data_IF_143334608945
#
_entry.id   IF_143334608945
#
_cell.length_a   1.000
_cell.length_b   1.000
_cell.length_c   1.000
_cell.angle_alpha   90.00
_cell.angle_beta   90.00
_cell.angle_gamma   90.00
#
_symmetry.space_group_name_H-M   'P 1'
#
loop_
_entity.id
_entity.type
_entity.pdbx_description
1 polymer ?
#
# COMPACT_ATOMS: atom_id res chain seq x y z
N UNK A 1 -10.41 10.12 14.65
CA UNK A 1 -9.19 8.75 14.17
C UNK A 1 -7.78 10.29 14.95
N UNK A 2 -6.96 9.62 15.57
CA UNK A 2 -5.84 10.26 16.17
C UNK A 2 -4.55 10.34 14.54
N UNK A 3 -4.15 11.41 14.37
CA UNK A 3 -2.97 11.02 13.22
C UNK A 3 -1.77 11.07 13.90
N UNK A 4 -1.05 9.95 12.94
CA UNK A 4 0.30 9.31 13.65
C UNK A 4 1.40 10.19 12.36
N UNK A 5 0.98 10.11 11.51
CA UNK A 5 2.01 10.96 10.69
C UNK A 5 0.95 12.19 10.08
N UNK A 6 1.94 13.43 10.11
CA UNK A 6 0.97 14.51 9.40
C UNK A 6 2.37 14.81 9.21
N UNK A 7 2.22 15.69 7.85
CA UNK A 7 3.30 16.64 7.23
C UNK A 7 2.52 17.86 6.92
N UNK A 8 3.33 19.43 6.76
CA UNK A 8 2.66 20.30 6.24
C UNK A 8 3.92 20.78 5.52
N UNK A 9 3.56 21.07 4.02
CA UNK A 9 4.69 21.91 2.59
C UNK A 9 6.01 20.78 3.40
N UNK A 10 6.00 19.69 3.22
CA UNK A 10 7.34 19.61 3.77
C UNK A 10 8.05 19.17 2.47
N UNK A 11 9.00 19.76 2.14
CA UNK A 11 9.76 20.10 0.92
C UNK A 11 11.57 19.29 1.58
N UNK A 12 12.10 18.90 0.19
CA UNK A 12 13.47 18.64 0.65
C UNK A 12 14.22 18.93 -1.09
N UNK A 13 15.15 19.54 -0.72
CA UNK A 13 15.91 20.01 -2.49
C UNK A 13 17.60 19.62 -2.07
N UNK A 14 17.82 18.68 -2.94
CA UNK A 14 19.40 18.50 -3.01
C UNK A 14 19.87 19.43 -4.16
N UNK A 15 21.04 20.25 -3.85
CA UNK A 15 21.38 21.47 -4.77
C UNK A 15 20.21 21.86 -5.25
N UNK A 16 20.59 21.93 -7.10
CA UNK A 16 19.58 22.52 -7.84
C UNK A 16 18.12 21.41 -7.98
N UNK A 17 18.09 19.96 -7.43
CA UNK A 17 16.50 19.13 -7.76
C UNK A 17 16.26 18.94 -6.50
N UNK A 18 14.74 19.46 -6.72
CA UNK A 18 13.63 19.74 -6.28
C UNK A 18 13.35 18.21 -5.85
N UNK A 19 13.51 17.40 -4.51
CA UNK A 19 12.95 16.07 -4.43
C UNK A 19 11.92 15.79 -4.43
N UNK A 20 11.50 16.46 -3.11
CA UNK A 20 10.09 16.49 -2.26
C UNK A 20 9.47 17.83 -2.02
N UNK A 21 8.55 18.54 -3.07
CA UNK A 21 7.80 19.72 -2.93
C UNK A 21 6.55 19.57 -2.40
N UNK A 22 6.45 20.42 -1.25
CA UNK A 22 5.41 20.72 -0.50
C UNK A 22 4.75 19.22 -0.42
N UNK A 23 5.19 18.59 0.65
CA UNK A 23 4.09 17.26 0.46
C UNK A 23 3.53 17.70 1.73
N UNK A 24 2.18 17.37 1.63
CA UNK A 24 0.98 17.62 2.86
C UNK A 24 0.38 15.91 2.77
N UNK A 25 0.74 15.33 3.46
CA UNK A 25 0.34 13.64 3.87
C UNK A 25 -0.02 13.47 5.28
N UNK A 26 -1.34 12.48 5.21
CA UNK A 26 -1.89 12.60 6.95
C UNK A 26 -2.06 11.37 6.99
N UNK A 27 -1.42 10.33 7.96
CA UNK A 27 -2.20 8.89 8.31
C UNK A 27 -2.71 8.77 9.21
N UNK A 28 -3.58 7.90 9.81
CA UNK A 28 -4.69 7.50 10.60
C UNK A 28 -3.83 6.52 11.66
N UNK A 29 -4.28 6.63 12.70
CA UNK A 29 -3.68 5.09 13.97
C UNK A 29 -4.65 4.29 13.34
N UNK A 30 -4.25 3.17 13.22
CA UNK A 30 -4.27 2.18 13.18
C UNK A 30 -5.21 1.29 11.32
N UNK A 31 -4.51 2.52 10.88
CA UNK A 31 -4.55 1.94 9.46
C UNK A 31 -3.16 1.25 8.50
N UNK A 32 -3.52 0.82 7.26
CA UNK A 32 -2.64 0.27 6.28
C UNK A 32 -2.72 1.04 5.30
N UNK A 33 -1.67 2.42 5.55
CA UNK A 33 -1.66 3.19 4.39
C UNK A 33 -0.71 3.24 3.18
N UNK A 34 -0.86 2.84 2.02
CA UNK A 34 0.01 2.94 0.52
C UNK A 34 0.32 4.08 0.24
N UNK A 35 1.87 4.25 -0.15
CA UNK A 35 2.58 5.12 -0.35
C UNK A 35 2.86 4.61 -1.86
N UNK A 36 2.55 5.33 -3.06
CA UNK A 36 2.98 5.19 -4.35
C UNK A 36 3.34 5.85 -5.10
N UNK A 37 4.28 5.32 -5.97
CA UNK A 37 5.03 6.11 -6.84
C UNK A 37 5.90 5.23 -7.49
N UNK A 38 6.52 6.05 -9.20
CA UNK A 38 7.39 4.88 -9.74
C UNK A 38 8.39 5.25 -9.19
N UNK A 39 9.53 4.03 -9.08
CA UNK A 39 10.86 4.36 -8.63
C UNK A 39 11.39 5.08 -9.24
N UNK A 40 12.42 5.77 -8.56
CA UNK A 40 13.12 7.07 -8.49
C UNK A 40 12.10 8.22 -8.14
N UNK A 41 10.94 8.29 -7.73
CA UNK A 41 10.37 9.08 -6.69
C UNK A 41 11.16 9.24 -5.71
N UNK A 42 10.62 9.82 -4.93
CA UNK A 42 11.18 10.37 -3.53
C UNK A 42 10.11 9.39 -2.36
N UNK A 43 9.99 8.42 -2.69
CA UNK A 43 9.25 7.88 -1.51
C UNK A 43 10.47 7.46 -0.18
N UNK A 44 11.25 7.11 -0.89
CA UNK A 44 12.84 6.80 0.30
C UNK A 44 12.54 8.03 0.98
N UNK A 45 13.15 9.20 -0.11
CA UNK A 45 13.54 10.56 0.68
C UNK A 45 12.32 10.90 1.42
N UNK A 46 10.93 10.51 1.16
CA UNK A 46 10.32 10.91 2.50
C UNK A 46 10.07 10.21 3.64
N UNK A 47 10.26 9.01 3.39
CA UNK A 47 10.42 8.37 4.41
C UNK A 47 11.67 8.32 5.30
N UNK A 48 12.48 8.66 4.75
CA UNK A 48 14.00 9.02 5.59
C UNK A 48 14.01 10.55 6.31
N UNK A 49 13.19 11.09 5.93
CA UNK A 49 12.80 12.89 6.50
C UNK A 49 11.39 12.47 7.85
N UNK A 50 10.91 11.25 7.57
CA UNK A 50 9.45 11.03 8.62
C UNK A 50 10.42 10.30 9.65
N UNK A 51 11.41 9.56 9.76
CA UNK A 51 12.32 9.24 10.53
C UNK A 51 13.17 9.55 11.04
N UNK A 52 13.70 11.04 10.89
CA UNK A 52 14.86 12.11 10.97
C UNK A 52 15.85 11.60 10.57
N UNK A 53 16.27 10.89 9.33
CA UNK A 53 17.69 10.37 8.88
C UNK A 53 18.03 11.03 7.93
N UNK A 54 16.96 11.67 7.10
CA UNK A 54 17.35 13.46 6.41
C UNK A 54 16.54 14.47 6.75
N UNK A 55 17.19 15.85 7.13
CA UNK A 55 16.31 16.59 7.03
C UNK A 55 16.09 17.72 6.18
N UNK A 56 14.44 18.03 6.65
CA UNK A 56 14.01 18.52 5.16
C UNK A 56 14.48 19.87 4.87
N UNK A 57 14.03 20.70 4.18
CA UNK A 57 14.80 21.80 3.70
C UNK A 57 13.88 22.87 3.72
N UNK A 58 12.14 22.65 4.28
CA UNK A 58 11.72 23.58 4.54
C UNK A 58 10.25 22.47 4.64
N UNK A 59 9.50 23.53 5.69
CA UNK A 59 8.03 22.45 6.24
C UNK A 59 7.95 21.64 6.77
N UNK A 60 7.50 21.12 7.61
CA UNK A 60 6.87 20.42 8.85
C UNK A 60 6.43 18.96 9.20
N UNK A 61 6.79 18.44 9.98
CA UNK A 61 6.58 16.88 10.02
C UNK A 61 5.93 16.60 11.54
N UNK A 62 5.24 15.94 11.33
CA UNK A 62 4.77 15.15 12.82
C UNK A 62 5.10 13.77 12.84
N UNK A 63 5.91 12.85 13.58
CA UNK A 63 5.13 11.40 13.37
C UNK A 63 5.27 11.08 14.98
N UNK A 64 4.21 10.41 15.36
CA UNK A 64 3.70 9.77 16.72
C UNK A 64 3.80 10.93 17.82
N UNK A 65 3.42 12.07 16.86
CA UNK A 65 3.69 13.69 18.10
C UNK A 65 4.81 14.24 18.09
N UNK A 66 5.72 13.51 17.64
CA UNK A 66 7.29 14.12 17.74
C UNK A 66 7.84 14.68 16.55
N UNK A 67 8.26 15.53 16.17
CA UNK A 67 9.03 16.39 15.31
C UNK A 67 10.27 15.70 14.83
N UNK A 68 10.37 15.16 13.35
CA UNK A 68 11.60 14.09 12.85
C UNK A 68 12.79 14.58 12.96
N UNK A 69 13.04 15.91 12.68
CA UNK A 69 14.07 16.94 12.65
C UNK A 69 14.73 17.18 14.15
N UNK A 70 13.88 17.61 15.23
CA UNK A 70 14.50 18.06 16.62
C UNK A 70 14.61 16.76 17.49
N UNK A 71 12.91 15.65 17.30
CA UNK A 71 13.29 14.46 18.22
C UNK A 71 13.28 13.32 17.58
N UNK A 72 13.99 13.00 16.98
CA UNK A 72 13.94 11.83 16.15
C UNK A 72 14.59 10.44 16.67
N UNK A 73 14.98 10.84 18.09
CA UNK A 73 15.15 9.27 18.45
C UNK A 73 13.68 9.37 19.24
N UNK A 74 12.76 10.10 19.70
CA UNK A 74 11.80 9.56 20.27
C UNK A 74 10.58 9.18 19.18
N UNK A 75 10.92 9.54 17.72
CA UNK A 75 10.43 8.80 16.73
C UNK A 75 11.22 7.66 16.81
N UNK A 76 12.22 7.22 16.12
CA UNK A 76 12.90 5.86 16.02
C UNK A 76 12.25 5.10 17.43
N UNK A 77 12.11 5.78 18.05
CA UNK A 77 11.80 4.61 19.60
C UNK A 77 10.28 3.94 19.34
N UNK A 78 9.62 4.84 18.65
CA UNK A 78 7.92 4.43 18.69
C UNK A 78 7.54 4.41 17.15
N UNK A 79 8.50 4.11 15.97
CA UNK A 79 8.39 3.30 14.52
C UNK A 79 9.33 2.77 14.45
N UNK A 80 8.83 1.46 13.81
CA UNK A 80 9.56 0.76 12.94
C UNK A 80 10.01 0.68 11.63
N UNK A 81 10.98 0.46 11.44
CA UNK A 81 11.53 0.78 9.41
C UNK A 81 12.05 -0.65 9.05
N UNK A 82 11.69 -0.67 8.15
CA UNK A 82 12.29 -1.88 7.51
C UNK A 82 12.69 -1.00 5.59
N UNK A 83 13.73 -1.27 5.45
CA UNK A 83 14.30 -0.47 4.00
C UNK A 83 14.20 -1.81 3.00
N UNK A 84 14.05 -1.59 1.86
CA UNK A 84 13.84 -2.11 0.78
C UNK A 84 14.79 -3.74 0.94
N UNK A 85 15.86 -3.53 1.31
CA UNK A 85 17.40 -4.45 1.14
C UNK A 85 17.40 -4.21 2.93
N UNK A 86 17.17 -5.21 3.83
CA UNK A 86 17.64 -4.85 5.35
C UNK A 86 18.89 -5.75 5.08
N UNK A 87 19.58 -5.28 5.88
CA UNK A 87 21.03 -5.81 6.08
C UNK A 87 20.83 -6.00 8.02
N UNK A 88 21.65 -8.10 7.77
CA UNK A 88 21.82 -8.22 8.97
C UNK A 88 23.49 -8.88 9.13
N UNK A 89 23.32 -8.96 9.90
CA UNK A 89 24.82 -10.02 10.50
C UNK A 89 24.60 -11.57 9.74
N UNK A 90 25.30 -11.61 8.91
CA UNK A 90 25.09 -12.86 8.17
C UNK A 90 25.68 -14.17 8.85
N UNK A 91 26.63 -13.83 9.52
CA UNK A 91 27.29 -14.96 10.53
C UNK A 91 26.87 -15.04 11.68
N UNK A 92 25.29 -14.38 11.82
CA UNK A 92 24.75 -14.31 13.12
C UNK A 92 23.37 -15.60 12.74
N UNK A 93 23.03 -16.18 13.73
CA UNK A 93 21.75 -16.67 13.66
C UNK A 93 20.54 -15.42 13.23
N UNK A 94 19.35 -16.19 12.99
CA UNK A 94 18.05 -15.19 13.30
C UNK A 94 18.03 -14.67 15.24
N UNK A 95 17.63 -15.95 16.22
CA UNK A 95 17.66 -15.13 17.08
C UNK A 95 18.70 -14.37 17.75
N UNK A 96 20.26 -14.28 16.77
CA UNK A 96 21.31 -13.13 17.47
C UNK A 96 20.85 -11.92 17.26
N UNK A 97 20.75 -11.82 15.55
CA UNK A 97 20.23 -10.27 14.87
C UNK A 97 19.20 -10.33 15.73
N UNK A 98 17.69 -10.76 16.44
CA UNK A 98 16.75 -9.90 16.90
C UNK A 98 17.58 -9.64 18.04
N UNK A 99 18.12 -10.51 19.18
CA UNK A 99 18.86 -10.26 20.56
C UNK A 99 19.51 -9.40 20.94
N UNK A 100 20.52 -9.05 19.59
CA UNK A 100 20.98 -7.70 19.38
C UNK A 100 20.29 -6.86 19.03
N UNK A 101 19.22 -6.62 18.03
CA UNK A 101 18.65 -5.38 17.81
C UNK A 101 18.11 -4.91 19.51
N UNK A 102 17.26 -5.85 19.95
CA UNK A 102 16.78 -5.79 20.94
C UNK A 102 17.42 -4.84 22.54
N UNK A 103 18.56 -5.26 22.52
CA UNK A 103 19.93 -4.93 23.28
C UNK A 103 19.78 -3.59 22.88
N UNK A 104 20.44 -3.05 21.88
CA UNK A 104 20.03 -1.99 20.81
C UNK A 104 19.57 -1.02 21.35
N UNK A 105 17.98 -1.20 21.78
CA UNK A 105 16.80 -0.91 22.03
C UNK A 105 16.45 -0.58 23.50
N UNK A 106 17.65 -1.07 24.30
CA UNK A 106 17.57 -1.06 25.60
C UNK A 106 16.74 -2.46 26.29
N UNK A 107 16.15 -3.29 25.84
CA UNK A 107 15.58 -3.87 26.18
C UNK A 107 16.25 -4.68 27.14
N UNK A 108 15.36 -5.11 27.76
CA UNK A 108 16.25 -5.97 29.38
C UNK A 108 16.61 -7.36 28.60
N UNK A 109 17.68 -8.37 29.20
CA UNK A 109 17.49 -9.41 28.62
C UNK A 109 16.85 -10.58 28.18
N UNK A 110 16.02 -10.78 29.61
CA UNK A 110 15.16 -11.64 29.53
C UNK A 110 13.38 -11.38 29.15
N UNK A 111 13.60 -10.03 28.87
CA UNK A 111 12.24 -9.11 28.23
C UNK A 111 12.61 -9.55 26.43
N UNK A 112 14.17 -9.53 26.31
CA UNK A 112 14.60 -9.30 25.06
C UNK A 112 14.42 -10.88 24.48
N UNK A 113 14.90 -11.70 25.11
CA UNK A 113 14.43 -13.32 24.65
C UNK A 113 13.52 -13.84 24.89
N UNK A 114 12.14 -13.27 25.09
CA UNK A 114 10.92 -14.04 25.05
C UNK A 114 10.01 -12.89 24.12
N UNK A 115 10.90 -11.33 23.56
CA UNK A 115 10.12 -10.73 22.61
C UNK A 115 10.80 -11.24 21.29
N UNK A 116 12.22 -12.07 20.97
CA UNK A 116 12.38 -12.61 20.62
C UNK A 116 11.81 -13.71 19.54
N UNK A 117 11.45 -14.76 20.60
CA UNK A 117 10.83 -15.80 20.43
C UNK A 117 9.35 -15.38 19.86
N UNK A 118 8.79 -14.87 20.13
CA UNK A 118 7.23 -14.11 20.33
C UNK A 118 6.97 -13.80 18.88
N UNK A 119 8.20 -12.90 18.32
CA UNK A 119 8.55 -12.42 16.98
C UNK A 119 8.56 -13.35 15.92
N UNK A 120 9.47 -13.90 16.47
CA UNK A 120 10.02 -15.51 14.92
C UNK A 120 8.73 -16.36 15.08
N UNK A 121 8.06 -16.22 16.03
CA UNK A 121 6.58 -17.04 15.90
C UNK A 121 5.42 -16.64 14.90
N UNK A 122 5.49 -14.79 15.15
CA UNK A 122 4.88 -14.04 14.33
C UNK A 122 4.99 -14.08 12.72
N UNK A 123 6.43 -14.30 12.33
CA UNK A 123 6.56 -13.99 11.28
C UNK A 123 7.13 -15.37 10.52
N UNK A 124 6.48 -16.67 11.01
CA UNK A 124 6.61 -18.34 11.12
C UNK A 124 7.87 -18.56 10.78
N UNK A 125 9.09 -18.08 11.47
CA UNK A 125 10.64 -18.34 11.40
C UNK A 125 10.98 -19.22 13.12
N UNK A 126 10.17 -19.72 13.33
CA UNK A 126 10.52 -20.42 15.08
C UNK A 126 12.04 -21.53 15.03
N UNK A 127 11.31 -22.10 13.69
CA UNK A 127 12.07 -23.35 13.23
C UNK A 127 13.42 -23.32 12.76
N UNK A 128 13.44 -22.20 12.27
CA UNK A 128 14.85 -21.14 11.32
C UNK A 128 15.39 -20.18 12.26
N UNK A 129 15.19 -20.05 13.54
CA UNK A 129 15.49 -18.95 14.94
C UNK A 129 16.98 -19.13 15.16
N UNK A 130 17.77 -20.35 14.84
CA UNK A 130 19.37 -20.89 15.33
C UNK A 130 20.40 -20.98 14.06
N UNK A 131 19.10 -21.10 12.87
CA UNK A 131 20.24 -21.17 11.73
C UNK A 131 20.97 -19.43 11.05
N UNK A 132 21.73 -19.47 10.60
CA UNK A 132 22.91 -18.50 10.14
C UNK A 132 21.89 -17.33 8.59
N UNK A 133 22.08 -16.66 9.40
CA UNK A 133 20.72 -15.43 8.46
C UNK A 133 21.40 -15.91 6.93
N UNK A 134 22.92 -15.73 6.92
CA UNK A 134 23.35 -16.16 5.19
C UNK A 134 22.88 -17.23 4.49
N UNK A 135 22.15 -18.33 5.08
CA UNK A 135 21.11 -19.19 4.76
C UNK A 135 19.86 -19.01 4.01
N UNK A 136 19.37 -17.92 4.62
CA UNK A 136 18.20 -17.58 4.53
C UNK A 136 17.85 -17.01 2.79
N UNK A 137 16.44 -17.28 2.70
CA UNK A 137 16.10 -17.04 1.13
C UNK A 137 15.63 -15.60 1.33
N UNK A 138 15.84 -14.72 0.14
CA UNK A 138 15.50 -13.20 0.19
C UNK A 138 13.99 -13.11 1.02
N UNK A 139 13.02 -14.18 1.15
CA UNK A 139 11.34 -14.01 1.21
C UNK A 139 11.55 -13.90 3.48
N UNK A 140 12.57 -14.94 3.73
CA UNK A 140 12.89 -15.33 5.13
C UNK A 140 13.96 -14.11 6.05
N UNK A 141 14.44 -13.65 4.70
CA UNK A 141 14.87 -12.61 5.29
C UNK A 141 13.98 -10.85 5.59
N UNK A 142 13.45 -11.32 4.38
CA UNK A 142 12.26 -10.10 4.61
C UNK A 142 11.24 -10.08 5.77
N UNK A 143 11.15 -11.35 6.74
CA UNK A 143 10.01 -11.74 7.24
C UNK A 143 11.25 -11.86 8.85
N UNK A 144 11.95 -11.81 8.90
CA UNK A 144 13.53 -11.28 9.75
C UNK A 144 12.89 -10.00 9.76
N UNK A 145 13.46 -9.01 8.89
CA UNK A 145 13.07 -7.61 8.98
C UNK A 145 11.89 -6.90 9.71
N UNK A 146 10.73 -8.20 9.22
CA UNK A 146 9.46 -7.57 9.66
C UNK A 146 9.79 -7.67 11.36
N UNK A 147 10.41 -9.37 11.78
CA UNK A 147 10.34 -9.03 13.52
C UNK A 147 11.17 -8.20 14.09
N UNK A 148 12.40 -8.24 13.18
CA UNK A 148 13.69 -6.97 13.75
C UNK A 148 12.40 -5.94 14.23
N UNK A 149 12.01 -5.00 13.27
CA UNK A 149 11.12 -4.04 13.55
C UNK A 149 10.08 -4.12 14.66
N UNK A 150 9.31 -5.71 14.74
CA UNK A 150 8.45 -5.83 15.43
C UNK A 150 9.00 -5.31 17.20
N UNK A 151 10.08 -6.14 17.29
CA UNK A 151 10.65 -6.37 18.71
C UNK A 151 10.88 -5.62 19.86
N UNK A 152 10.59 -4.08 19.27
CA UNK A 152 10.70 -2.89 20.32
C UNK A 152 9.26 -2.13 20.89
N UNK A 153 8.45 -3.31 19.68
CA UNK A 153 6.89 -2.97 19.93
C UNK A 153 5.98 -1.79 19.55
N UNK A 154 6.91 -1.10 17.91
CA UNK A 154 6.40 0.04 18.14
C UNK A 154 4.84 0.53 17.45
N UNK A 155 4.25 1.80 17.47
CA UNK A 155 3.35 2.46 17.33
C UNK A 155 3.13 2.60 15.83
N UNK A 156 3.49 2.53 15.02
CA UNK A 156 3.54 2.71 13.68
C UNK A 156 5.01 1.92 12.89
N UNK A 157 4.69 0.93 11.76
CA UNK A 157 6.34 0.36 10.98
C UNK A 157 5.52 1.35 9.74
N UNK A 158 6.71 1.76 8.62
CA UNK A 158 7.16 1.83 7.54
C UNK A 158 7.84 1.24 7.17
N UNK A 159 7.23 0.12 5.60
CA UNK A 159 7.80 -0.52 5.42
C UNK A 159 8.14 -0.01 3.88
N UNK A 160 9.47 -0.19 3.47
CA UNK A 160 9.60 0.56 1.92
C UNK A 160 10.20 -0.84 1.16
N UNK A 161 9.17 -0.90 -0.13
CA UNK A 161 9.24 -2.17 -0.91
C UNK A 161 9.25 -3.84 -0.30
N UNK A 162 8.14 -3.74 0.65
CA UNK A 162 8.34 -5.33 1.58
C UNK A 162 8.72 -6.59 0.45
N UNK A 163 7.32 -6.39 -0.34
CA UNK A 163 7.76 -7.96 -1.61
C UNK A 163 8.51 -7.90 -2.61
N UNK A 164 9.32 -6.80 -2.83
CA UNK A 164 10.33 -7.05 -3.73
C UNK A 164 11.33 -7.25 -4.37
N UNK A 165 11.30 -8.16 -4.91
CA UNK A 165 11.91 -9.43 -5.94
C UNK A 165 11.86 -10.44 -4.78
N UNK A 166 10.59 -10.57 -4.35
CA UNK A 166 10.18 -11.94 -4.00
C UNK A 166 9.03 -12.81 -4.86
N UNK A 167 9.09 -13.74 -4.52
CA UNK A 167 8.15 -14.95 -5.48
C UNK A 167 6.59 -14.76 -5.22
N UNK A 168 5.93 -15.05 -6.25
CA UNK A 168 4.47 -14.21 -5.88
C UNK A 168 4.14 -15.31 -4.83
N UNK A 169 4.04 -15.96 -4.29
CA UNK A 169 3.60 -16.64 -2.95
C UNK A 169 4.53 -16.14 -2.08
N UNK A 170 5.45 -16.15 -1.99
CA UNK A 170 6.19 -15.23 -0.36
C UNK A 170 5.45 -13.88 -0.51
N UNK A 171 5.23 -13.21 -1.92
CA UNK A 171 5.04 -11.79 -1.27
C UNK A 171 3.53 -11.91 -1.10
N UNK A 172 2.67 -13.04 -1.35
CA UNK A 172 1.31 -12.87 -0.38
C UNK A 172 1.37 -13.27 0.96
N UNK A 173 2.00 -14.42 1.53
CA UNK A 173 2.56 -14.50 2.75
C UNK A 173 2.83 -13.12 3.40
N UNK A 174 3.76 -12.51 3.00
CA UNK A 174 4.13 -11.08 3.40
C UNK A 174 3.23 -9.75 3.73
N UNK A 175 2.42 -9.93 2.74
CA UNK A 175 1.20 -8.97 2.94
C UNK A 175 -0.21 -9.79 3.69
N UNK A 176 0.10 -10.90 4.02
CA UNK A 176 -0.93 -11.82 4.92
C UNK A 176 -0.70 -11.13 6.19
N UNK A 177 0.69 -11.41 6.61
CA UNK A 177 1.48 -11.19 8.03
C UNK A 177 1.13 -9.47 8.36
N UNK A 178 1.12 -8.75 7.22
CA UNK A 178 1.14 -7.41 7.83
C UNK A 178 -0.51 -6.66 8.33
N UNK A 179 -1.38 -7.66 6.92
CA UNK A 179 -2.86 -7.65 7.56
C UNK A 179 -3.17 -8.59 8.83
N UNK A 180 -2.67 -9.59 9.39
CA UNK A 180 -2.79 -9.78 10.79
C UNK A 180 -2.23 -9.03 11.49
N UNK A 181 -0.89 -8.66 11.56
CA UNK A 181 -0.48 -7.31 12.59
C UNK A 181 -1.04 -6.45 12.85
N UNK A 182 -1.51 -5.76 11.75
CA UNK A 182 -2.39 -4.53 12.01
C UNK A 182 -3.66 -4.79 12.48
N UNK A 183 -4.56 -6.29 12.32
CA UNK A 183 -5.47 -6.45 12.80
C UNK A 183 -5.61 -6.66 14.12
N UNK A 184 -4.72 -7.58 14.67
CA UNK A 184 -4.30 -8.09 16.26
C UNK A 184 -3.72 -6.91 16.99
N UNK A 185 -2.83 -6.01 16.39
CA UNK A 185 -2.80 -4.96 17.27
C UNK A 185 -3.24 -3.92 17.11
N UNK A 186 -3.79 -3.57 16.54
CA UNK A 186 -4.38 -1.63 15.75
C UNK A 186 -2.62 -1.35 15.13
N UNK A 187 -1.71 -1.53 14.71
CA UNK A 187 -0.66 -1.39 14.83
C UNK A 187 -0.94 -0.56 13.15
N UNK A 188 -0.32 0.75 13.55
CA UNK A 188 -0.41 1.49 11.98
C UNK A 188 0.60 1.36 10.88
N UNK A 189 0.68 0.85 9.71
CA UNK A 189 1.71 0.41 8.55
C UNK A 189 1.48 1.77 7.55
N UNK A 190 2.96 2.31 7.23
CA UNK A 190 2.79 3.17 6.01
C UNK A 190 3.77 2.11 4.91
N UNK A 191 3.16 1.25 3.86
CA UNK A 191 3.62 0.44 2.87
C UNK A 191 4.46 1.82 1.62
N UNK A 192 5.02 1.43 1.17
CA UNK A 192 5.85 1.86 0.30
C UNK A 192 5.60 1.18 -0.97
N UNK A 193 5.26 1.28 -2.16
CA UNK A 193 5.49 0.33 -3.06
C UNK A 193 4.63 0.95 -4.81
N UNK A 194 5.40 0.35 -5.52
CA UNK A 194 5.42 0.49 -7.09
C UNK A 194 4.20 -0.52 -7.66
N UNK A 195 3.82 -1.56 -6.81
CA UNK A 195 3.10 -2.73 -7.60
C UNK A 195 1.73 -2.78 -6.88
N UNK A 196 0.69 -1.75 -7.66
CA UNK A 196 -0.63 -0.99 -7.45
C UNK A 196 -1.56 -2.52 -6.74
N UNK A 197 -1.26 -4.02 -7.41
CA UNK A 197 -2.13 -4.74 -6.82
C UNK A 197 -2.21 -5.45 -5.54
N UNK A 198 -1.05 -5.02 -5.41
CA UNK A 198 -0.79 -5.54 -3.90
C UNK A 198 -1.31 -4.77 -2.50
N UNK A 199 -1.15 -3.20 -3.35
CA UNK A 199 -1.24 -2.30 -2.51
C UNK A 199 -2.86 -2.16 -2.47
N UNK A 200 -4.01 -2.59 -3.47
CA UNK A 200 -5.28 -2.79 -3.32
C UNK A 200 -5.51 -3.51 -2.35
N UNK A 201 -4.95 -4.71 -2.40
CA UNK A 201 -5.26 -5.80 -1.37
C UNK A 201 -5.39 -5.73 0.16
N UNK A 202 -4.16 -4.61 0.40
CA UNK A 202 -4.26 -4.48 1.98
C UNK A 202 -4.47 -3.17 2.62
N UNK A 203 -4.13 -2.07 1.73
CA UNK A 203 -4.14 -0.78 1.97
C UNK A 203 -6.05 -0.32 1.84
N UNK A 204 -6.45 0.82 3.15
CA UNK A 204 -7.59 1.11 3.35
C UNK A 204 -7.27 2.63 2.97
N UNK A 205 -6.80 3.16 2.73
CA UNK A 205 -6.21 4.25 1.79
C UNK A 205 -4.74 4.73 1.31
N UNK A 206 -4.53 5.43 0.49
CA UNK A 206 -3.56 5.58 -0.47
C UNK A 206 -3.14 7.37 -0.52
N UNK A 207 -1.75 7.07 -0.61
CA UNK A 207 -1.21 8.25 -1.77
C UNK A 207 0.02 8.12 -2.80
N UNK A 208 -0.64 8.98 -3.36
CA UNK A 208 0.26 8.84 -5.11
C UNK A 208 1.44 10.05 -5.15
N UNK A 209 2.00 9.68 -5.13
CA UNK A 209 3.19 10.49 -5.45
C UNK A 209 4.12 10.52 -6.91
N UNK A 210 3.97 11.43 -7.42
CA UNK A 210 4.40 12.46 -8.52
C UNK A 210 5.76 13.38 -8.53
N UNK A 211 6.73 12.95 -9.11
CA UNK A 211 7.88 13.91 -9.69
C UNK A 211 7.70 15.19 -8.26
N UNK A 212 7.57 14.41 -6.75
CA UNK A 212 8.00 14.55 -5.36
C UNK A 212 6.75 15.62 -4.85
N UNK A 213 5.37 15.40 -5.99
CA UNK A 213 4.50 15.68 -5.40
C UNK A 213 3.51 14.52 -4.80
N UNK A 214 2.48 15.20 -4.10
CA UNK A 214 1.90 13.88 -3.52
C UNK A 214 0.24 14.90 -4.46
N UNK A 215 -0.34 14.17 -5.28
CA UNK A 215 -1.10 14.42 -6.25
C UNK A 215 -2.53 14.00 -5.82
N UNK A 216 -2.42 12.88 -5.13
CA UNK A 216 -4.07 12.57 -4.63
C UNK A 216 -3.69 11.61 -3.07
N UNK A 217 -4.46 11.81 -2.38
CA UNK A 217 -4.97 10.89 -1.43
C UNK A 217 -5.98 10.69 -0.75
N UNK A 218 -5.98 9.62 -0.36
CA UNK A 218 -8.03 9.33 -0.28
C UNK A 218 -7.79 7.66 0.04
N UNK A 219 -9.12 6.93 0.25
CA UNK A 219 -9.78 6.09 0.32
C UNK A 219 -10.09 5.69 -1.14
N UNK A 220 -9.34 4.20 -1.20
CA UNK A 220 -9.80 4.06 -2.55
C UNK A 220 -10.90 3.87 -3.84
N UNK A 221 -12.07 3.71 -2.87
CA UNK A 221 -13.37 3.45 -2.96
C UNK A 221 -13.67 5.57 -3.22
N UNK A 222 -13.55 5.96 -2.68
CA UNK A 222 -13.46 7.49 -2.44
C UNK A 222 -12.89 8.17 -3.50
N UNK A 223 -11.67 8.13 -4.25
CA UNK A 223 -10.89 8.19 -5.00
C UNK A 223 -11.05 7.52 -6.53
N UNK A 224 -11.62 6.28 -6.17
CA UNK A 224 -13.11 5.54 -7.71
C UNK A 224 -13.90 6.61 -8.33
N UNK A 225 -14.42 6.57 -6.86
CA UNK A 225 -15.56 7.45 -7.20
C UNK A 225 -15.17 9.11 -7.77
N UNK A 226 -13.86 9.42 -7.44
CA UNK A 226 -14.10 11.02 -7.84
C UNK A 226 -13.87 10.60 -9.41
N UNK A 227 -12.96 9.76 -9.66
CA UNK A 227 -12.66 9.53 -10.93
C UNK A 227 -13.83 9.17 -11.92
N UNK A 228 -15.38 8.72 -11.84
CA UNK A 228 -16.28 8.18 -12.33
C UNK A 228 -17.00 9.01 -12.00
N UNK A 229 -17.06 10.34 -11.61
CA UNK A 229 -17.76 11.70 -11.21
C UNK A 229 -17.54 12.49 -12.51
N UNK A 230 -16.66 12.17 -12.67
CA UNK A 230 -15.96 13.46 -14.13
C UNK A 230 -16.41 12.68 -15.39
N UNK A 231 -16.42 11.62 -15.37
CA UNK A 231 -16.50 11.25 -16.93
C UNK A 231 -16.95 9.69 -17.28
N UNK A 232 -16.93 8.39 -16.66
CA UNK A 232 -17.43 7.70 -16.94
C UNK A 232 -17.71 6.33 -15.64
N UNK A 233 -18.73 5.53 -16.30
CA UNK A 233 -19.52 4.76 -15.30
C UNK A 233 -18.93 3.29 -16.08
N UNK A 234 -18.65 2.37 -15.63
CA UNK A 234 -18.34 0.81 -16.02
C UNK A 234 -19.31 0.02 -15.51
N UNK A 235 -19.68 -0.55 -16.45
CA UNK A 235 -20.44 -2.21 -15.91
C UNK A 235 -19.82 -3.22 -16.90
N UNK A 236 -19.99 -4.54 -16.18
CA UNK A 236 -19.84 -6.02 -16.26
C UNK A 236 -21.24 -6.04 -16.57
N UNK A 237 -21.67 -6.49 -17.67
CA UNK A 237 -22.83 -7.04 -18.09
C UNK A 237 -22.77 -8.80 -18.74
N UNK A 238 -23.31 -9.58 -17.87
CA UNK A 238 -22.96 -11.20 -18.35
C UNK A 238 -24.35 -11.38 -18.52
N UNK A 239 -24.93 -12.11 -19.70
CA UNK A 239 -26.11 -12.34 -20.20
C UNK A 239 -26.35 -14.15 -20.09
N UNK A 240 -27.44 -14.92 -20.45
CA UNK A 240 -27.68 -15.88 -20.83
C UNK A 240 -27.37 -16.25 -22.67
N UNK A 241 -27.83 -17.34 -23.09
CA UNK A 241 -27.64 -17.71 -24.13
C UNK A 241 -28.53 -16.94 -25.31
N UNK A 242 -27.82 -16.22 -26.45
CA UNK A 242 -28.10 -15.16 -27.31
C UNK A 242 -27.24 -13.71 -27.07
N UNK A 243 -26.41 -13.82 -26.63
CA UNK A 243 -25.65 -12.49 -26.08
C UNK A 243 -25.14 -11.87 -27.49
N UNK A 244 -24.85 -12.71 -29.28
CA UNK A 244 -24.10 -12.33 -29.87
C UNK A 244 -24.92 -11.32 -31.21
N UNK A 245 -26.59 -11.32 -30.38
CA UNK A 245 -27.31 -10.09 -31.36
C UNK A 245 -27.03 -8.82 -30.37
N UNK A 246 -26.59 -8.37 -29.05
CA UNK A 246 -27.06 -7.95 -28.04
C UNK A 246 -25.72 -6.47 -28.22
N UNK A 247 -24.90 -6.62 -29.00
CA UNK A 247 -23.97 -5.55 -29.33
C UNK A 247 -24.22 -4.48 -29.75
N UNK A 248 -24.68 -4.61 -30.97
CA UNK A 248 -25.37 -3.71 -32.02
C UNK A 248 -26.54 -2.89 -30.83
N UNK A 249 -27.71 -3.85 -30.28
CA UNK A 249 -28.79 -2.91 -29.13
C UNK A 249 -28.04 -2.31 -28.21
N UNK A 250 -26.67 -2.21 -27.28
CA UNK A 250 -26.28 -1.65 -26.41
C UNK A 250 -25.82 -0.72 -27.64
N UNK A 251 -24.82 -0.52 -28.24
CA UNK A 251 -24.80 0.38 -29.11
C UNK A 251 -25.24 1.92 -29.58
N UNK A 252 -27.18 1.51 -29.31
CA UNK A 252 -28.22 2.23 -29.37
C UNK A 252 -28.57 2.84 -28.59
N UNK A 253 -27.74 2.63 -26.96
CA UNK A 253 -28.24 3.03 -25.81
C UNK A 253 -27.54 4.36 -26.11
N UNK A 254 -27.81 5.25 -25.58
CA UNK A 254 -27.36 6.63 -25.58
C UNK A 254 -26.59 7.00 -24.54
N UNK A 255 -25.01 7.22 -24.51
CA UNK A 255 -24.28 6.77 -22.86
C UNK A 255 -23.59 6.02 -22.63
N UNK A 256 -23.28 5.19 -23.81
CA UNK A 256 -22.63 4.14 -23.63
C UNK A 256 -21.24 4.04 -24.81
N UNK A 257 -20.14 4.42 -24.31
CA UNK A 257 -19.06 4.70 -25.42
C UNK A 257 -18.35 4.13 -25.90
N UNK A 258 -18.12 2.84 -25.21
CA UNK A 258 -17.02 1.76 -25.47
C UNK A 258 -18.11 0.44 -25.32
N UNK A 259 -17.66 -0.41 -25.99
CA UNK A 259 -18.40 -1.81 -25.35
C UNK A 259 -16.78 -2.86 -25.85
N UNK A 260 -16.88 -3.20 -24.74
CA UNK A 260 -15.86 -4.34 -24.93
C UNK A 260 -16.43 -6.04 -24.51
N UNK A 261 -16.23 -7.05 -25.46
CA UNK A 261 -16.83 -8.64 -25.09
C UNK A 261 -15.83 -9.49 -24.59
N UNK A 262 -16.49 -9.67 -23.11
CA UNK A 262 -15.33 -10.14 -22.12
C UNK A 262 -16.13 -12.11 -22.20
N UNK A 263 -15.26 -12.52 -22.48
CA UNK A 263 -16.84 -13.98 -22.15
C UNK A 263 -17.94 -14.44 -22.68
N UNK A 264 -18.77 -14.31 -22.03
CA UNK A 264 -20.20 -14.01 -22.15
C UNK A 264 -21.01 -13.52 -21.77
N UNK A 265 -20.23 -12.06 -21.82
CA UNK A 265 -20.38 -10.54 -21.35
C UNK A 265 -19.88 -9.52 -21.86
N UNK A 266 -20.56 -8.30 -21.62
CA UNK A 266 -20.19 -7.43 -22.13
C UNK A 266 -19.40 -6.21 -20.88
N UNK A 267 -18.17 -5.56 -20.81
CA UNK A 267 -17.96 -4.52 -20.62
C UNK A 267 -18.31 -3.02 -21.10
N UNK A 268 -18.71 -2.40 -20.52
CA UNK A 268 -19.67 -1.65 -20.45
C UNK A 268 -18.80 0.32 -20.34
N UNK A 269 -18.15 1.03 -20.98
CA UNK A 269 -17.81 2.22 -20.55
C UNK A 269 -19.14 3.10 -21.03
N UNK A 270 -19.54 3.90 -19.96
CA UNK A 270 -20.55 4.62 -19.65
C UNK A 270 -20.55 6.07 -19.38
N UNK A 271 -21.06 7.31 -20.07
CA UNK A 271 -20.99 8.50 -19.23
C UNK A 271 -22.05 9.03 -18.64
N UNK A 272 -23.05 7.81 -18.34
CA UNK A 272 -23.86 7.70 -17.73
C UNK A 272 -24.37 6.64 -16.85
N UNK A 273 -25.25 6.54 -15.86
CA UNK A 273 -25.75 5.31 -15.10
C UNK A 273 -26.47 5.20 -16.14
N UNK A 274 -26.93 3.69 -17.27
CA UNK A 274 -27.47 3.03 -18.35
C UNK A 274 -28.38 1.77 -17.74
N UNK A 275 -27.78 1.45 -15.88
CA UNK A 275 -28.31 0.10 -15.95
C UNK A 275 -29.89 0.17 -16.37
N UNK A 276 -30.57 1.49 -16.14
CA UNK A 276 -32.33 0.94 -16.38
C UNK A 276 -33.13 0.66 -17.58
N UNK A 277 -31.30 1.50 -18.85
CA UNK A 277 -32.02 1.14 -20.27
C UNK A 277 -31.38 -0.35 -20.13
N UNK A 278 -30.14 -0.59 -19.25
CA UNK A 278 -30.13 -2.05 -20.01
C UNK A 278 -30.70 -3.22 -19.54
N UNK A 279 -31.47 -3.20 -18.43
CA UNK A 279 -32.61 -3.77 -18.11
C UNK A 279 -33.61 -4.10 -18.49
N UNK A 280 -33.95 -3.02 -18.94
CA UNK A 280 -35.35 -2.48 -20.31
C UNK A 280 -35.21 -3.55 -21.45
N UNK A 281 -33.70 -3.18 -21.95
CA UNK A 281 -33.15 -4.00 -23.02
C UNK A 281 -33.23 -5.53 -23.06
N UNK A 282 -32.65 -6.27 -21.93
CA UNK A 282 -32.77 -7.55 -21.38
C UNK A 282 -33.72 -7.87 -21.43
N UNK A 283 -35.10 -7.53 -20.66
CA UNK A 283 -36.51 -7.68 -20.50
C UNK A 283 -37.34 -7.80 -22.36
N UNK A 284 -37.22 -6.66 -22.87
CA UNK A 284 -37.79 -6.91 -23.77
C UNK A 284 -37.02 -7.90 -25.19
N UNK A 285 -36.09 -8.33 -25.15
CA UNK A 285 -35.44 -9.60 -25.69
C UNK A 285 -35.72 -10.74 -24.95
N UNK A 286 -36.24 -10.69 -24.08
CA UNK A 286 -36.36 -12.01 -23.49
C UNK A 286 -34.61 -12.88 -22.76
N UNK A 287 -34.60 -12.11 -22.80
CA UNK A 287 -32.68 -12.07 -22.30
C UNK A 287 -32.36 -12.37 -20.80
N UNK A 288 -32.05 -13.73 -20.36
CA UNK A 288 -31.75 -14.09 -18.54
C UNK A 288 -30.58 -13.26 -18.43
N UNK A 289 -30.72 -11.99 -17.30
CA UNK A 289 -29.53 -11.16 -16.78
C UNK A 289 -29.24 -12.25 -15.76
N UNK A 290 -27.62 -12.64 -15.91
CA UNK A 290 -26.62 -13.66 -15.14
C UNK A 290 -26.00 -12.77 -14.16
N UNK A 291 -24.97 -11.35 -14.29
CA UNK A 291 -24.71 -10.46 -13.55
C UNK A 291 -25.07 -8.69 -14.58
N UNK A 292 -25.28 -8.14 -13.49
CA UNK A 292 -25.07 -6.86 -13.64
C UNK A 292 -23.77 -5.95 -12.75
N UNK A 293 -22.95 -5.89 -13.21
CA UNK A 293 -22.43 -4.76 -11.38
C UNK A 293 -21.42 -3.60 -12.30
N UNK A 294 -21.61 -2.65 -11.31
CA UNK A 294 -20.45 -1.60 -11.44
C UNK A 294 -19.04 -2.23 -10.99
N UNK A 295 -18.54 -1.73 -12.30
CA UNK A 295 -16.65 -2.00 -11.68
C UNK A 295 -16.14 -0.74 -11.42
N UNK A 296 -15.82 -0.69 -9.70
CA UNK A 296 -14.98 0.08 -9.62
C UNK A 296 -13.71 0.45 -10.52
N UNK A 297 -12.91 1.78 -10.34
CA UNK A 297 -12.07 1.78 -11.20
C UNK A 297 -10.36 0.96 -10.52
N UNK A 298 -9.95 0.09 -11.25
CA UNK A 298 -8.54 -0.34 -10.29
C UNK A 298 -7.87 1.21 -9.84
N UNK A 299 -6.88 0.61 -9.04
CA UNK A 299 -6.22 1.43 -8.42
C UNK A 299 -5.07 1.78 -9.70
N UNK A 300 -4.53 1.11 -10.40
CA UNK A 300 -4.33 1.15 -11.70
C UNK A 300 -4.57 2.71 -12.85
N UNK A 301 -5.86 1.98 -13.28
CA UNK A 301 -6.65 3.46 -13.62
C UNK A 301 -6.50 4.25 -13.10
N UNK A 302 -6.74 4.40 -11.61
CA UNK A 302 -6.45 5.60 -11.08
C UNK A 302 -5.17 6.39 -11.20
N UNK A 303 -3.93 5.57 -10.49
CA UNK A 303 -2.59 5.79 -11.08
C UNK A 303 -2.37 6.42 -12.42
N UNK A 304 -2.78 5.67 -13.16
CA UNK A 304 -2.68 5.92 -14.71
C UNK A 304 -3.18 7.17 -15.30
N UNK A 305 -4.53 7.95 -14.70
CA UNK A 305 -5.08 9.04 -15.05
C UNK A 305 -3.98 10.07 -13.79
N UNK A 306 -3.80 10.06 -12.93
CA UNK A 306 -3.40 11.06 -12.06
C UNK A 306 -1.94 10.95 -12.57
N UNK A 307 -1.58 10.35 -12.93
CA UNK A 307 0.11 9.94 -13.46
C UNK A 307 0.27 10.95 -14.40
N UNK A 308 -0.49 11.04 -16.15
CA UNK A 308 -0.56 10.92 -17.01
C UNK A 308 -1.31 13.30 -16.42
N UNK A 309 -1.50 13.60 -15.84
CA UNK A 309 -2.15 14.85 -15.66
C UNK A 309 -1.33 15.50 -14.81
N UNK A 310 0.22 14.87 -14.11
CA UNK A 310 1.36 15.40 -13.58
C UNK A 310 2.48 15.72 -14.29
#
# INVERSE_FOLDING_TARGET
MSTVVETQNLTKRYHDKLAVNALNLTINEGEIFGFLGPNGAVKTTTILMLLGLTEATSGRASVCGFDPTHESLEVKRRVGYLPENPGFYEDMSADENLLYMARLNRIPDDEARRRTSEVLDQVGLSEDGRRLVREFSRGMKQRLGIAEVLVKKPRAVILDEPTLGIDPDGAIRILELIKDLNRERNLTVMLSSHQLQQVQEICSRVGIIVKGRLIVQGRMDELGRAILKERQWNFLLEVGAGANSLESDLRAINGIDEIEKRGQGFFLRCTRDVRPELVSLLARKNLPLLQLRSEDPTLEEIYLKYFREA
#
